data_IF_481164941564
#
_entry.id   IF_481164941564
#
_cell.length_a   1.000
_cell.length_b   1.000
_cell.length_c   1.000
_cell.angle_alpha   90.00
_cell.angle_beta   90.00
_cell.angle_gamma   90.00
#
_symmetry.space_group_name_H-M   'P 1'
#
loop_
_entity.id
_entity.type
_entity.pdbx_description
1 polymer ?
#
# COMPACT_ATOMS: atom_id res chain seq x y z
N UNK A 1 -11.95 -25.12 3.59
CA UNK A 1 -10.50 -25.93 4.61
C UNK A 1 -10.06 -25.01 5.29
N UNK A 2 -10.13 -26.07 6.50
CA UNK A 2 -9.50 -25.24 7.85
C UNK A 2 -8.16 -25.40 7.67
N UNK A 3 -7.07 -24.18 7.98
CA UNK A 3 -5.95 -23.77 8.04
C UNK A 3 -5.45 -24.32 9.52
N UNK A 4 -4.37 -24.97 9.32
CA UNK A 4 -3.60 -26.23 10.37
C UNK A 4 -2.91 -25.03 11.06
N UNK A 5 -1.59 -24.51 10.53
CA UNK A 5 -0.37 -23.21 11.33
C UNK A 5 -0.97 -22.40 10.73
N UNK A 6 -0.25 -21.13 11.44
CA UNK A 6 0.35 -19.80 10.34
C UNK A 6 0.96 -20.63 9.54
N UNK A 7 1.13 -19.09 8.93
CA UNK A 7 1.86 -18.90 7.42
C UNK A 7 3.99 -18.75 7.94
N UNK A 8 4.14 -19.94 7.87
CA UNK A 8 5.87 -19.49 7.81
C UNK A 8 7.05 -19.85 6.85
N UNK A 9 7.31 -18.74 5.92
CA UNK A 9 8.65 -19.22 5.00
C UNK A 9 9.85 -19.14 5.88
N UNK A 10 10.65 -19.83 5.17
CA UNK A 10 11.48 -20.74 5.85
C UNK A 10 12.75 -20.26 4.40
N UNK A 11 14.28 -19.33 4.39
CA UNK A 11 15.04 -19.46 3.00
C UNK A 11 16.59 -19.07 3.85
N UNK A 12 17.20 -19.61 2.83
CA UNK A 12 18.82 -19.62 3.16
C UNK A 12 19.37 -18.19 2.87
N UNK A 13 20.01 -17.58 2.98
CA UNK A 13 20.31 -16.21 3.06
C UNK A 13 21.78 -16.53 2.34
N UNK A 14 21.56 -16.06 1.14
CA UNK A 14 22.45 -16.72 -0.20
C UNK A 14 23.80 -15.68 0.24
N UNK A 15 25.31 -16.05 -1.02
CA UNK A 15 26.10 -14.97 -1.60
C UNK A 15 26.68 -14.77 0.18
N UNK A 16 26.67 -15.72 1.29
CA UNK A 16 27.72 -15.55 2.43
C UNK A 16 27.71 -14.19 3.12
N UNK A 17 28.78 -13.62 2.83
CA UNK A 17 28.65 -12.61 3.87
C UNK A 17 28.13 -11.32 3.33
N UNK A 18 28.46 -10.88 1.97
CA UNK A 18 28.06 -10.07 1.39
C UNK A 18 26.01 -10.07 1.41
N UNK A 19 25.74 -11.56 0.94
CA UNK A 19 24.39 -11.75 1.01
C UNK A 19 23.52 -10.88 2.63
N UNK A 20 24.60 -11.50 3.58
CA UNK A 20 23.87 -11.63 4.86
C UNK A 20 23.63 -9.59 5.47
N UNK A 21 24.84 -8.90 4.85
CA UNK A 21 24.87 -7.34 5.24
C UNK A 21 23.64 -6.91 4.39
N UNK A 22 23.41 -7.60 3.16
CA UNK A 22 22.29 -7.06 1.85
C UNK A 22 21.29 -7.03 3.10
N UNK A 23 20.75 -8.49 3.55
CA UNK A 23 19.46 -9.16 3.92
C UNK A 23 19.44 -8.34 5.31
N UNK A 24 20.35 -7.82 5.98
CA UNK A 24 20.64 -7.21 7.19
C UNK A 24 20.18 -5.74 7.05
N UNK A 25 20.69 -5.44 6.37
CA UNK A 25 20.55 -3.89 6.19
C UNK A 25 18.64 -3.50 5.79
N UNK A 26 18.74 -4.88 4.39
CA UNK A 26 17.03 -4.56 4.01
C UNK A 26 16.19 -4.48 5.57
N UNK A 27 16.30 -5.55 6.23
CA UNK A 27 15.51 -5.99 7.83
C UNK A 27 15.29 -4.56 8.36
N UNK A 28 16.16 -3.78 8.23
CA UNK A 28 16.26 -2.19 9.50
C UNK A 28 16.03 -1.17 8.21
N UNK A 29 16.09 -1.10 7.35
CA UNK A 29 15.78 0.00 6.70
C UNK A 29 14.23 0.54 6.50
N UNK A 30 13.71 1.39 7.35
CA UNK A 30 12.16 1.99 6.94
C UNK A 30 12.11 2.55 5.79
N UNK A 31 13.21 3.07 5.09
CA UNK A 31 13.17 3.62 3.46
C UNK A 31 13.00 2.58 2.59
N UNK A 32 12.61 1.91 2.64
CA UNK A 32 13.13 0.04 1.64
C UNK A 32 11.91 0.38 0.36
N UNK A 33 12.23 0.59 -0.55
CA UNK A 33 10.95 0.27 -1.58
C UNK A 33 9.82 -0.83 -1.34
N UNK A 34 10.75 -2.00 -0.37
CA UNK A 34 10.06 -2.45 -0.51
C UNK A 34 8.79 -2.68 0.97
N UNK A 35 9.01 -1.60 1.59
CA UNK A 35 8.43 -1.19 2.98
C UNK A 35 7.82 -0.47 3.00
N UNK A 36 7.44 0.41 1.99
CA UNK A 36 6.41 1.38 1.57
C UNK A 36 4.97 1.03 2.11
N UNK A 37 4.63 -0.22 2.37
CA UNK A 37 3.52 -0.45 3.33
C UNK A 37 3.83 -0.93 4.96
N UNK A 38 5.04 -0.68 5.42
CA UNK A 38 5.48 -0.83 6.80
C UNK A 38 5.12 -0.05 7.64
N UNK A 39 4.43 -0.25 8.72
CA UNK A 39 4.28 1.77 9.22
C UNK A 39 5.36 1.53 10.38
N UNK A 40 5.75 0.83 10.93
CA UNK A 40 7.41 0.51 11.92
C UNK A 40 7.96 -0.43 11.65
N UNK A 41 9.38 -0.92 12.09
CA UNK A 41 10.25 -1.73 12.01
C UNK A 41 10.74 -1.65 13.78
N UNK A 42 9.64 -3.13 14.37
CA UNK A 42 10.23 -3.05 16.00
C UNK A 42 11.02 -4.22 15.82
N UNK A 43 11.85 -3.83 17.02
CA UNK A 43 13.31 -4.34 17.57
C UNK A 43 12.60 -5.14 18.60
N UNK A 44 13.27 -6.65 18.13
CA UNK A 44 12.67 -8.08 19.48
C UNK A 44 13.99 -8.61 19.88
N UNK A 45 14.87 -9.09 18.69
CA UNK A 45 15.67 -9.28 19.62
C UNK A 45 17.27 -9.41 19.20
N UNK A 46 18.50 -8.98 19.46
CA UNK A 46 19.67 -8.45 19.28
C UNK A 46 19.74 -7.82 18.35
N UNK A 47 20.98 -7.17 18.14
CA UNK A 47 21.30 -5.84 17.09
C UNK A 47 22.34 -6.58 15.77
N UNK A 48 21.54 -6.05 14.49
CA UNK A 48 21.95 -6.78 13.36
C UNK A 48 22.91 -6.37 12.88
N UNK A 49 24.15 -5.19 12.58
CA UNK A 49 25.43 -5.70 12.85
C UNK A 49 25.92 -6.25 13.53
N UNK A 50 26.25 -6.67 15.03
CA UNK A 50 26.60 -6.93 15.79
C UNK A 50 26.13 -8.82 15.28
N UNK A 51 24.86 -9.25 15.05
CA UNK A 51 24.71 -10.54 14.65
C UNK A 51 25.66 -10.64 12.96
N UNK A 52 25.71 -9.64 11.82
CA UNK A 52 26.23 -9.92 11.21
C UNK A 52 28.08 -10.22 10.78
N UNK A 53 28.28 -9.37 12.12
CA UNK A 53 29.78 -9.86 12.66
C UNK A 53 30.32 -10.90 13.10
N UNK A 54 29.04 -11.70 13.69
CA UNK A 54 29.32 -12.73 14.85
C UNK A 54 29.09 -13.61 14.04
N UNK A 55 28.02 -13.97 13.11
CA UNK A 55 28.03 -15.23 12.05
C UNK A 55 29.08 -15.18 11.19
N UNK A 56 29.53 -13.78 10.21
CA UNK A 56 30.33 -14.11 9.25
C UNK A 56 31.60 -14.52 10.33
N UNK A 57 32.03 -14.08 10.98
CA UNK A 57 33.32 -14.83 11.99
C UNK A 57 33.26 -16.16 12.48
N UNK A 58 32.25 -16.79 12.85
CA UNK A 58 31.68 -18.50 12.86
C UNK A 58 31.94 -19.17 12.13
N UNK A 59 31.60 -18.32 10.82
CA UNK A 59 31.53 -19.41 9.45
C UNK A 59 32.92 -19.27 8.88
N UNK A 60 33.60 -18.38 8.77
CA UNK A 60 34.82 -18.11 8.34
C UNK A 60 35.59 -18.90 9.37
N UNK A 61 35.50 -19.12 10.28
CA UNK A 61 36.93 -19.51 11.70
C UNK A 61 36.49 -20.93 11.55
N UNK A 62 34.77 -21.74 10.73
CA UNK A 62 34.83 -22.99 11.12
C UNK A 62 35.31 -23.51 9.57
N UNK A 63 35.61 -22.44 8.39
CA UNK A 63 35.91 -22.54 7.14
C UNK A 63 37.46 -22.70 7.32
N UNK A 64 37.66 -21.89 7.82
CA UNK A 64 39.58 -22.18 8.19
C UNK A 64 40.10 -23.61 9.36
N UNK A 65 38.89 -23.43 9.94
CA UNK A 65 39.17 -24.89 10.70
C UNK A 65 39.26 -26.06 9.83
N UNK A 66 38.41 -26.34 8.62
CA UNK A 66 37.86 -26.84 7.93
C UNK A 66 39.30 -27.42 7.02
N UNK A 67 39.41 -26.12 6.42
CA UNK A 67 40.69 -26.03 5.47
C UNK A 67 42.10 -26.69 6.33
N UNK A 68 41.96 -26.46 7.94
CA UNK A 68 43.50 -26.67 8.55
C UNK A 68 43.53 -28.56 8.64
N UNK A 69 42.45 -29.14 8.29
CA UNK A 69 41.94 -30.43 8.35
C UNK A 69 42.02 -31.20 7.37
N UNK A 70 42.26 -30.35 6.18
CA UNK A 70 41.86 -31.44 4.87
C UNK A 70 40.81 -31.64 4.30
N UNK A 71 39.58 -31.03 4.63
CA UNK A 71 38.63 -31.66 4.20
C UNK A 71 37.51 -30.61 4.86
N UNK A 72 35.98 -30.87 4.58
CA UNK A 72 34.85 -30.16 4.82
C UNK A 72 34.54 -29.15 4.01
N UNK A 73 33.14 -29.34 3.42
CA UNK A 73 31.96 -28.41 2.44
C UNK A 73 32.50 -26.89 2.95
N UNK A 74 33.07 -25.92 1.93
CA UNK A 74 32.80 -24.74 2.68
C UNK A 74 31.37 -24.17 2.49
N UNK A 75 31.22 -23.36 4.15
CA UNK A 75 30.10 -22.73 4.34
C UNK A 75 29.28 -21.55 3.34
N UNK A 76 28.43 -22.11 2.84
CA UNK A 76 27.61 -21.42 1.32
C UNK A 76 26.52 -20.41 2.02
N UNK A 77 26.50 -20.26 2.94
CA UNK A 77 25.29 -19.38 4.19
C UNK A 77 25.35 -19.68 5.24
N UNK A 78 25.53 -18.50 5.77
CA UNK A 78 25.96 -17.65 6.92
C UNK A 78 24.68 -18.12 8.29
N UNK A 79 23.42 -18.02 7.43
CA UNK A 79 22.34 -17.63 8.25
C UNK A 79 21.03 -18.35 7.39
N UNK A 80 19.87 -18.86 8.12
CA UNK A 80 18.68 -18.92 7.69
C UNK A 80 17.62 -18.09 8.63
N UNK A 81 17.18 -17.20 7.68
CA UNK A 81 15.81 -16.51 7.76
C UNK A 81 14.41 -17.46 7.98
N UNK A 82 13.58 -16.61 8.72
CA UNK A 82 12.19 -17.50 8.84
C UNK A 82 11.40 -16.47 9.10
N UNK A 83 10.38 -16.20 8.19
CA UNK A 83 9.27 -15.23 8.41
C UNK A 83 7.98 -15.66 8.58
N UNK A 84 7.16 -15.02 10.14
CA UNK A 84 6.72 -15.59 10.33
C UNK A 84 5.32 -14.88 10.30
N UNK A 85 4.30 -15.09 9.48
CA UNK A 85 2.79 -14.07 8.56
C UNK A 85 1.92 -14.40 9.70
N UNK A 86 1.17 -13.07 10.74
CA UNK A 86 -0.25 -13.18 10.45
C UNK A 86 -0.68 -12.74 9.53
N UNK A 87 -2.12 -13.42 9.28
CA UNK A 87 -2.89 -12.54 8.19
C UNK A 87 -3.81 -11.01 8.27
N UNK A 88 -3.89 -10.26 7.97
CA UNK A 88 -4.41 -8.76 7.99
C UNK A 88 -5.63 -8.63 8.72
N UNK A 89 -6.44 -9.81 8.75
CA UNK A 89 -7.88 -9.43 9.71
C UNK A 89 -7.48 -10.06 10.60
N UNK A 90 -6.56 -10.54 11.31
CA UNK A 90 -6.15 -10.95 13.01
C UNK A 90 -5.71 -9.45 13.62
N UNK A 91 -6.19 -9.35 15.36
CA UNK A 91 -5.56 -8.74 16.11
C UNK A 91 -3.96 -8.42 16.08
N UNK A 92 -3.62 -7.62 15.61
CA UNK A 92 -1.72 -7.68 15.04
C UNK A 92 -0.99 -7.52 17.37
N UNK A 93 -0.73 -8.34 17.59
CA UNK A 93 0.53 -8.74 18.91
C UNK A 93 0.98 -7.27 19.41
N UNK A 94 1.00 -6.99 20.27
CA UNK A 94 1.95 -5.98 20.93
C UNK A 94 3.27 -6.57 20.68
N UNK A 95 4.15 -5.14 21.34
CA UNK A 95 6.29 -5.82 21.28
C UNK A 95 6.13 -6.79 22.44
N UNK A 96 5.63 -6.36 23.60
CA UNK A 96 5.53 -7.37 24.27
C UNK A 96 5.24 -8.90 23.89
N UNK A 97 3.82 -9.57 23.35
CA UNK A 97 3.57 -10.54 23.00
C UNK A 97 4.55 -11.07 21.72
N UNK A 98 4.72 -10.18 21.06
CA UNK A 98 6.04 -10.94 19.82
C UNK A 98 7.51 -11.03 20.45
N UNK A 99 7.93 -10.40 21.82
CA UNK A 99 8.90 -10.97 22.85
C UNK A 99 8.41 -12.26 22.68
N UNK A 100 7.33 -12.67 23.85
CA UNK A 100 6.88 -13.97 24.44
C UNK A 100 7.20 -15.00 23.19
N UNK A 101 6.15 -14.75 22.03
CA UNK A 101 5.75 -15.64 21.00
C UNK A 101 7.56 -15.88 20.16
N UNK A 102 8.71 -15.12 20.16
CA UNK A 102 9.71 -15.34 19.37
C UNK A 102 10.54 -15.94 20.80
N UNK A 103 10.38 -16.35 22.22
CA UNK A 103 11.29 -16.60 22.98
C UNK A 103 10.63 -18.07 23.17
N UNK A 104 9.39 -18.45 22.48
CA UNK A 104 8.73 -19.47 22.70
C UNK A 104 9.00 -20.32 21.29
N UNK A 105 9.24 -19.88 20.07
CA UNK A 105 10.05 -20.71 18.94
C UNK A 105 11.33 -20.55 18.97
N UNK A 106 12.22 -19.32 19.21
CA UNK A 106 13.42 -19.79 19.76
C UNK A 106 13.76 -21.02 20.56
N UNK A 107 13.19 -21.11 21.69
CA UNK A 107 12.76 -22.39 22.33
C UNK A 107 13.03 -23.83 21.41
N UNK A 108 12.06 -23.88 21.49
CA UNK A 108 11.38 -25.22 19.82
C UNK A 108 12.38 -25.48 19.40
N UNK A 109 12.80 -24.21 18.24
CA UNK A 109 14.10 -24.34 17.91
C UNK A 109 15.25 -25.18 18.36
N UNK A 110 16.12 -24.37 19.54
CA UNK A 110 17.19 -25.06 20.14
C UNK A 110 16.95 -26.52 20.24
N UNK A 111 15.53 -26.61 21.13
CA UNK A 111 15.67 -28.18 21.19
C UNK A 111 15.68 -28.81 20.16
N UNK A 112 14.99 -28.95 19.06
CA UNK A 112 14.86 -29.65 18.12
C UNK A 112 16.48 -29.34 16.90
N UNK A 113 17.20 -28.42 17.23
CA UNK A 113 19.02 -28.73 17.06
C UNK A 113 19.92 -28.78 17.87
N UNK A 114 19.12 -29.53 18.62
CA UNK A 114 20.41 -30.28 19.97
C UNK A 114 21.06 -29.00 20.65
N UNK A 115 20.32 -28.05 20.74
CA UNK A 115 21.85 -26.79 20.87
C UNK A 115 20.55 -26.11 22.10
N UNK A 116 21.64 -25.59 23.17
CA UNK A 116 21.25 -24.48 24.42
C UNK A 116 20.79 -23.64 24.19
N UNK A 117 19.71 -23.26 24.93
CA UNK A 117 19.07 -21.41 24.49
C UNK A 117 19.99 -20.84 24.68
N UNK A 118 20.99 -20.86 25.64
CA UNK A 118 22.37 -20.35 26.20
C UNK A 118 22.78 -19.82 24.84
N UNK A 119 22.96 -20.82 23.94
CA UNK A 119 24.26 -20.44 22.88
C UNK A 119 23.17 -20.28 21.39
N UNK A 120 21.83 -19.72 21.81
CA UNK A 120 21.26 -18.90 20.51
C UNK A 120 21.36 -17.34 21.67
N UNK A 121 21.13 -17.05 22.85
CA UNK A 121 20.86 -16.10 23.35
C UNK A 121 22.24 -15.39 23.13
N UNK A 122 21.47 -13.96 22.20
CA UNK A 122 22.38 -12.51 21.83
C UNK A 122 23.00 -12.99 20.32
N UNK A 123 23.13 -14.80 19.77
CA UNK A 123 23.33 -14.97 18.82
C UNK A 123 22.48 -14.85 17.65
N UNK A 124 21.17 -14.95 17.97
CA UNK A 124 20.05 -14.74 16.66
C UNK A 124 19.40 -13.03 16.46
N UNK A 125 19.20 -12.95 15.17
CA UNK A 125 18.57 -11.32 15.12
C UNK A 125 17.00 -11.65 14.86
N UNK A 126 16.13 -11.03 15.78
CA UNK A 126 14.62 -10.94 15.62
C UNK A 126 14.30 -8.95 15.42
N UNK A 127 13.04 -9.20 13.97
CA UNK A 127 12.68 -7.73 14.08
C UNK A 127 11.16 -8.26 13.74
N UNK A 128 10.16 -7.29 14.21
CA UNK A 128 8.49 -7.14 13.34
C UNK A 128 8.58 -6.03 12.53
N UNK A 129 8.06 -6.27 11.42
CA UNK A 129 7.62 -5.54 10.82
C UNK A 129 6.04 -5.30 10.83
N UNK A 130 5.53 -4.22 11.31
CA UNK A 130 4.24 -4.08 11.64
C UNK A 130 3.71 -3.34 9.93
N UNK A 131 3.02 -3.94 9.60
CA UNK A 131 2.13 -3.92 8.12
C UNK A 131 0.85 -4.54 8.32
N UNK A 132 0.20 -4.10 7.53
CA UNK A 132 -1.60 -5.18 7.15
C UNK A 132 -0.78 -6.56 8.03
N UNK A 133 -0.26 -7.26 6.86
CA UNK A 133 0.35 -8.25 7.19
C UNK A 133 1.18 -8.60 7.98
N UNK A 134 1.06 -8.17 9.78
CA UNK A 134 2.66 -8.07 10.54
C UNK A 134 3.15 -9.14 10.50
N UNK A 135 4.48 -8.99 10.58
CA UNK A 135 5.31 -10.40 10.63
C UNK A 135 6.59 -10.57 10.74
N UNK A 136 7.07 -11.89 11.56
CA UNK A 136 8.01 -11.80 12.33
C UNK A 136 9.49 -12.12 11.54
N UNK A 137 10.49 -11.12 11.33
CA UNK A 137 11.36 -11.76 10.79
C UNK A 137 12.74 -12.24 11.81
N UNK A 138 12.82 -13.60 11.79
CA UNK A 138 13.82 -14.33 12.90
C UNK A 138 15.35 -14.82 11.76
N UNK A 139 16.15 -14.80 11.80
CA UNK A 139 17.57 -15.09 11.68
C UNK A 139 18.43 -15.60 12.46
N UNK A 140 18.89 -16.74 12.13
CA UNK A 140 19.00 -17.97 12.98
C UNK A 140 20.66 -18.39 12.59
N UNK A 141 21.68 -18.22 13.16
CA UNK A 141 22.98 -18.51 12.52
C UNK A 141 23.06 -20.10 11.94
N UNK A 142 23.95 -20.10 10.68
CA UNK A 142 23.61 -21.99 10.13
C UNK A 142 25.34 -22.21 10.58
N UNK A 143 25.77 -21.68 11.51
CA UNK A 143 27.01 -22.12 12.30
C UNK A 143 26.91 -21.71 13.71
N UNK A 144 27.27 -22.35 14.58
CA UNK A 144 27.11 -22.65 16.16
C UNK A 144 28.14 -23.15 16.04
N UNK A 145 29.14 -22.23 17.36
CA UNK A 145 29.86 -22.85 18.05
C UNK A 145 31.25 -23.87 17.49
N UNK A 146 31.25 -23.76 16.00
CA UNK A 146 32.32 -24.83 15.24
C UNK A 146 31.72 -25.54 14.72
N UNK A 147 30.16 -25.38 15.02
CA UNK A 147 29.53 -26.79 14.06
C UNK A 147 28.59 -26.04 13.56
N UNK A 148 28.39 -26.50 11.89
CA UNK A 148 27.24 -26.38 10.81
C UNK A 148 25.99 -26.77 11.33
N UNK A 149 24.60 -26.04 11.80
CA UNK A 149 23.58 -26.62 12.28
C UNK A 149 22.62 -27.08 10.62
N UNK A 150 23.22 -27.89 10.38
CA UNK A 150 22.33 -28.93 8.74
C UNK A 150 20.74 -29.19 9.38
N UNK A 151 20.28 -29.19 10.35
CA UNK A 151 18.77 -29.47 10.88
C UNK A 151 18.25 -28.11 10.36
N UNK A 152 18.73 -27.18 10.35
CA UNK A 152 17.79 -25.55 10.48
C UNK A 152 17.32 -25.43 9.65
N UNK A 153 17.64 -25.74 8.63
CA UNK A 153 16.79 -25.82 6.91
C UNK A 153 15.63 -26.96 6.54
N UNK A 154 15.71 -27.72 7.29
CA UNK A 154 14.99 -29.10 6.97
C UNK A 154 13.54 -28.98 7.21
N UNK A 155 12.83 -29.68 6.74
CA UNK A 155 11.31 -29.58 7.17
C UNK A 155 10.75 -30.41 7.83
N UNK A 156 11.65 -30.81 9.19
CA UNK A 156 10.84 -30.89 10.48
C UNK A 156 11.46 -29.76 11.37
N UNK A 157 12.74 -29.16 11.10
CA UNK A 157 12.54 -27.72 11.87
C UNK A 157 11.69 -26.58 11.40
N UNK A 158 11.27 -26.44 10.38
CA UNK A 158 10.30 -25.62 9.88
C UNK A 158 8.98 -26.20 10.51
N UNK A 159 8.54 -27.40 10.17
CA UNK A 159 7.75 -27.94 11.27
C UNK A 159 7.61 -27.24 12.64
N UNK A 160 8.29 -28.10 12.96
CA UNK A 160 8.42 -27.17 14.18
C UNK A 160 8.12 -25.74 14.54
N UNK A 161 8.80 -24.82 13.95
CA UNK A 161 8.83 -23.40 14.29
C UNK A 161 7.55 -23.14 13.70
N UNK A 162 6.63 -23.65 13.05
CA UNK A 162 5.11 -23.37 12.17
C UNK A 162 4.67 -23.66 13.76
N UNK A 163 4.28 -24.65 14.47
CA UNK A 163 3.99 -25.24 15.61
C UNK A 163 3.94 -24.18 16.59
N UNK A 164 5.27 -24.06 16.91
CA UNK A 164 5.70 -23.21 18.23
C UNK A 164 4.82 -21.99 17.80
N UNK A 165 5.13 -21.43 16.73
CA UNK A 165 4.31 -19.88 16.13
C UNK A 165 2.98 -19.94 16.58
N UNK A 166 2.20 -21.29 15.99
CA UNK A 166 0.68 -21.18 16.19
C UNK A 166 0.21 -21.19 17.57
N UNK A 167 1.22 -22.09 18.62
CA UNK A 167 0.38 -22.18 19.73
C UNK A 167 1.10 -21.07 20.40
N UNK A 168 2.13 -20.26 20.07
CA UNK A 168 2.77 -19.37 21.27
C UNK A 168 1.71 -18.15 20.81
N UNK A 169 1.16 -17.80 19.17
CA UNK A 169 0.16 -16.32 19.24
C UNK A 169 -1.36 -17.09 19.54
N UNK A 170 -1.57 -18.14 20.18
CA UNK A 170 -2.52 -18.91 20.90
C UNK A 170 -2.40 -18.25 22.45
N UNK A 171 -1.56 -18.51 22.69
CA UNK A 171 -1.22 -18.53 23.82
C UNK A 171 -1.51 -17.31 24.90
N UNK A 172 -0.14 -16.32 23.92
CA UNK A 172 -0.16 -14.89 24.44
C UNK A 172 -1.01 -13.79 23.43
N UNK A 173 -1.90 -14.55 22.51
CA UNK A 173 -2.78 -13.01 21.83
C UNK A 173 -4.05 -13.74 21.77
N UNK A 174 -3.91 -14.89 22.01
CA UNK A 174 -5.80 -15.62 21.95
C UNK A 174 -5.76 -15.58 20.43
N UNK A 175 -5.09 -15.54 19.39
CA UNK A 175 -5.26 -16.33 18.38
C UNK A 175 -5.36 -17.31 17.95
N UNK A 176 -6.76 -17.90 17.62
CA UNK A 176 -6.88 -19.39 17.48
C UNK A 176 -7.09 -19.71 15.90
N UNK A 177 -6.08 -20.21 15.23
CA UNK A 177 -5.84 -20.60 13.39
C UNK A 177 -7.42 -21.75 13.17
N UNK A 178 -8.06 -22.12 14.15
CA UNK A 178 -9.10 -22.80 13.73
C UNK A 178 -10.60 -21.77 13.60
N UNK A 179 -10.42 -20.79 14.18
CA UNK A 179 -11.50 -19.72 14.37
C UNK A 179 -11.34 -18.41 13.29
N UNK A 180 -10.17 -18.97 12.26
CA UNK A 180 -9.60 -17.79 11.39
C UNK A 180 -10.46 -17.87 9.58
N UNK A 181 -11.41 -17.10 9.44
CA UNK A 181 -12.06 -17.21 8.35
C UNK A 181 -10.61 -16.19 7.04
N UNK A 182 -10.06 -16.65 6.13
CA UNK A 182 -10.02 -16.34 5.13
C UNK A 182 -10.87 -14.82 4.07
N UNK A 183 -9.81 -13.63 4.42
CA UNK A 183 -10.70 -12.31 3.49
C UNK A 183 -11.63 -13.07 2.31
N UNK A 184 -10.18 -13.83 1.56
CA UNK A 184 -10.43 -14.51 0.19
C UNK A 184 -10.32 -15.58 0.18
N UNK A 185 -11.67 -16.94 -0.76
CA UNK A 185 -11.56 -18.15 -0.80
C UNK A 185 -11.54 -18.53 -2.17
N UNK A 186 -10.53 -18.90 -2.70
CA UNK A 186 -10.43 -19.68 -3.83
C UNK A 186 -10.01 -18.78 -5.08
N UNK A 187 -8.73 -18.23 -4.47
CA UNK A 187 -7.83 -18.09 -5.63
C UNK A 187 -7.29 -18.64 -6.64
N UNK A 188 -7.63 -20.20 -6.97
CA UNK A 188 -7.04 -20.37 -7.93
C UNK A 188 -6.14 -20.47 -7.75
N UNK A 189 -5.20 -21.62 -8.73
CA UNK A 189 -3.62 -22.08 -9.14
C UNK A 189 -2.93 -20.36 -9.25
N UNK A 190 -2.07 -20.58 -8.17
CA UNK A 190 -0.86 -19.46 -7.93
C UNK A 190 -0.80 -18.86 -9.84
N UNK A 191 -1.18 -17.67 -9.90
CA UNK A 191 -0.89 -16.89 -11.06
C UNK A 191 1.00 -16.69 -11.23
N UNK A 192 1.62 -16.74 -12.80
CA UNK A 192 2.67 -16.31 -13.04
C UNK A 192 2.98 -14.62 -12.45
N UNK A 193 4.02 -13.93 -11.67
CA UNK A 193 3.96 -12.84 -11.72
C UNK A 193 3.19 -11.40 -13.19
N UNK A 194 4.08 -12.39 -14.09
CA UNK A 194 3.65 -11.33 -14.93
C UNK A 194 2.23 -11.02 -15.81
N UNK A 195 1.22 -12.04 -15.29
CA UNK A 195 -0.42 -12.70 -15.71
C UNK A 195 -0.71 -11.32 -14.46
N UNK A 196 -0.36 -11.63 -12.79
CA UNK A 196 -0.41 -10.97 -11.96
C UNK A 196 -0.06 -9.00 -12.62
N UNK A 197 0.49 -8.49 -12.92
CA UNK A 197 0.86 -7.22 -13.59
C UNK A 197 0.34 -7.22 -14.97
N UNK A 198 -0.37 -8.01 -15.37
CA UNK A 198 -0.97 -7.53 -16.52
C UNK A 198 -2.28 -7.11 -16.04
N UNK A 199 -3.09 -8.12 -15.23
CA UNK A 199 -4.17 -7.49 -14.81
C UNK A 199 -4.09 -6.09 -14.12
N UNK A 200 -3.22 -5.70 -13.17
CA UNK A 200 -2.96 -4.81 -12.73
C UNK A 200 -3.03 -3.27 -14.08
N UNK A 201 -1.77 -4.02 -14.43
CA UNK A 201 -1.95 -2.49 -16.07
C UNK A 201 -3.32 -2.63 -16.54
N UNK A 202 -4.04 -3.86 -16.70
CA UNK A 202 -5.56 -3.22 -17.65
C UNK A 202 -6.47 -2.28 -16.35
N UNK A 203 -6.36 -2.60 -15.74
CA UNK A 203 -7.27 -1.89 -14.21
C UNK A 203 -6.93 -0.79 -14.25
N UNK A 204 -5.57 -0.69 -14.55
CA UNK A 204 -5.22 1.00 -14.38
C UNK A 204 -5.72 1.85 -15.60
N UNK A 205 -5.26 0.92 -16.75
CA UNK A 205 -5.63 1.53 -18.10
C UNK A 205 -7.10 1.75 -18.09
N UNK A 206 -7.87 1.02 -17.68
CA UNK A 206 -9.24 1.07 -17.63
C UNK A 206 -9.76 2.68 -16.80
N UNK A 207 -9.12 2.79 -15.31
CA UNK A 207 -9.59 3.36 -14.72
C UNK A 207 -9.09 4.90 -15.42
N UNK A 208 -7.29 5.21 -16.05
CA UNK A 208 -7.31 6.10 -17.03
C UNK A 208 -8.52 6.23 -18.44
N UNK A 209 -8.59 5.80 -18.81
CA UNK A 209 -9.68 5.43 -19.94
C UNK A 209 -11.18 6.77 -18.92
N UNK A 210 -11.31 5.84 -18.29
CA UNK A 210 -12.77 6.28 -17.50
C UNK A 210 -12.35 8.03 -16.94
N UNK A 211 -11.31 8.29 -16.86
CA UNK A 211 -10.97 10.21 -16.43
C UNK A 211 -10.63 10.65 -17.44
N UNK A 212 -10.42 10.01 -18.61
CA UNK A 212 -9.82 10.82 -19.44
C UNK A 212 -11.17 11.44 -20.25
N UNK A 213 -12.32 10.25 -20.21
CA UNK A 213 -13.67 11.04 -20.65
C UNK A 213 -14.42 11.69 -20.00
N UNK A 214 -14.55 11.39 -18.58
CA UNK A 214 -14.73 12.45 -17.91
C UNK A 214 -14.22 14.13 -18.01
N UNK A 215 -12.99 14.11 -18.35
CA UNK A 215 -12.14 15.56 -18.83
C UNK A 215 -12.71 15.98 -20.24
N UNK A 216 -12.97 14.74 -21.26
CA UNK A 216 -13.23 15.21 -22.18
C UNK A 216 -15.06 16.10 -22.01
N UNK A 217 -15.58 15.29 -21.53
CA UNK A 217 -16.73 15.51 -20.99
C UNK A 217 -16.63 16.60 -20.45
N UNK A 218 -16.17 17.06 -19.60
CA UNK A 218 -16.43 18.62 -18.97
C UNK A 218 -15.45 19.91 -20.06
N UNK A 219 -14.21 19.43 -20.44
CA UNK A 219 -13.97 20.58 -21.76
C UNK A 219 -15.24 20.52 -22.78
N UNK A 220 -15.91 19.52 -23.24
CA UNK A 220 -17.29 19.94 -24.22
C UNK A 220 -18.26 21.14 -23.63
N UNK A 221 -18.60 20.45 -22.28
CA UNK A 221 -19.39 21.74 -21.56
C UNK A 221 -18.77 22.79 -21.36
N UNK A 222 -17.73 22.92 -20.96
CA UNK A 222 -17.15 24.55 -20.79
C UNK A 222 -17.33 24.89 -22.52
N UNK A 223 -16.45 24.52 -23.42
CA UNK A 223 -16.85 24.70 -24.75
C UNK A 223 -18.02 25.12 -25.18
N UNK A 224 -18.64 24.46 -24.60
CA UNK A 224 -20.28 25.07 -24.92
C UNK A 224 -20.52 26.08 -24.20
N UNK A 225 -20.42 26.31 -23.00
CA UNK A 225 -21.09 27.50 -21.74
C UNK A 225 -20.26 28.78 -22.61
N UNK A 226 -18.74 28.35 -23.23
CA UNK A 226 -17.94 29.87 -23.41
C UNK A 226 -18.63 30.29 -25.15
N UNK A 227 -19.30 29.92 -25.96
CA UNK A 227 -20.28 29.77 -26.83
C UNK A 227 -21.34 30.69 -26.50
N UNK A 228 -22.23 29.83 -25.47
CA UNK A 228 -23.28 30.61 -25.15
C UNK A 228 -23.22 31.97 -24.55
N UNK A 229 -21.71 31.91 -23.69
CA UNK A 229 -22.21 33.21 -22.94
C UNK A 229 -21.85 34.62 -24.03
N UNK A 230 -20.72 33.86 -25.27
CA UNK A 230 -20.91 35.20 -26.09
C UNK A 230 -21.60 35.52 -26.42
N UNK A 231 -23.01 34.46 -26.95
CA UNK A 231 -23.96 34.74 -27.36
C UNK A 231 -24.75 35.77 -26.77
N UNK A 232 -25.12 35.16 -25.21
CA UNK A 232 -25.88 35.97 -24.35
C UNK A 232 -25.21 37.57 -24.30
N UNK A 233 -24.66 37.72 -24.31
CA UNK A 233 -24.13 38.92 -24.53
C UNK A 233 -23.72 39.59 -24.97
N UNK A 234 -23.91 39.20 -26.37
CA UNK A 234 -24.70 40.03 -27.48
C UNK A 234 -26.27 40.30 -27.73
N UNK A 235 -26.62 39.80 -26.93
CA UNK A 235 -28.50 39.62 -27.04
C UNK A 235 -28.38 40.70 -25.65
N UNK A 236 -27.87 40.24 -24.70
CA UNK A 236 -27.84 41.90 -23.60
C UNK A 236 -27.56 43.23 -23.83
N UNK A 237 -26.56 43.40 -25.06
CA UNK A 237 -26.28 44.41 -25.48
C UNK A 237 -27.13 44.65 -26.24
N UNK A 238 -27.99 44.19 -27.03
CA UNK A 238 -28.88 44.80 -28.21
C UNK A 238 -30.37 45.10 -27.26
N UNK A 239 -30.84 44.11 -26.58
CA UNK A 239 -31.57 44.82 -25.38
C UNK A 239 -31.42 46.02 -24.91
N UNK A 240 -30.09 46.00 -24.25
CA UNK A 240 -29.54 47.41 -23.49
C UNK A 240 -29.88 48.67 -24.79
N UNK A 241 -29.82 48.47 -25.99
CA UNK A 241 -29.76 49.18 -27.13
C UNK A 241 -31.49 49.47 -27.49
N UNK A 242 -32.58 48.75 -27.45
CA UNK A 242 -33.43 48.90 -27.65
C UNK A 242 -33.88 49.88 -26.29
N UNK A 243 -33.83 49.32 -25.11
CA UNK A 243 -34.50 50.21 -24.14
C UNK A 243 -34.19 51.13 -24.21
N UNK A 244 -32.93 51.73 -24.86
CA UNK A 244 -32.34 53.62 -24.84
C UNK A 244 -33.04 53.75 -26.08
N UNK A 245 -33.35 53.26 -27.15
CA UNK A 245 -34.05 53.74 -27.91
C UNK A 245 -35.43 53.43 -28.46
N UNK A 246 -36.27 53.17 -26.57
CA UNK A 246 -37.01 53.22 -26.78
C UNK A 246 -38.15 52.36 -27.77
N UNK A 247 -37.37 51.24 -28.57
CA UNK A 247 -38.14 50.75 -29.06
C UNK A 247 -38.96 48.80 -28.32
N UNK A 248 -40.24 48.63 -27.87
CA UNK A 248 -40.98 47.95 -27.54
C UNK A 248 -40.84 46.55 -28.26
N UNK A 249 -40.37 46.70 -29.16
CA UNK A 249 -40.63 45.21 -30.19
C UNK A 249 -39.60 44.54 -30.30
N UNK A 250 -38.35 45.46 -30.65
CA UNK A 250 -37.00 45.08 -30.60
C UNK A 250 -36.43 44.71 -29.08
N UNK A 251 -37.34 45.17 -28.20
CA UNK A 251 -36.75 44.73 -26.71
C UNK A 251 -37.50 43.17 -25.98
N UNK A 252 -38.27 42.83 -26.58
CA UNK A 252 -39.45 41.86 -26.73
C UNK A 252 -38.83 40.65 -27.35
N UNK A 253 -38.22 40.95 -28.31
CA UNK A 253 -37.50 39.91 -29.20
C UNK A 253 -36.01 39.37 -28.89
N UNK A 254 -35.38 40.73 -28.18
CA UNK A 254 -33.91 40.44 -27.33
C UNK A 254 -34.00 39.50 -25.82
N UNK A 255 -35.82 39.74 -25.18
CA UNK A 255 -35.67 39.09 -23.97
C UNK A 255 -35.92 38.02 -24.45
N UNK A 256 -36.42 37.39 -25.40
CA UNK A 256 -37.07 36.14 -26.05
C UNK A 256 -36.01 35.28 -26.10
N UNK A 257 -35.20 36.03 -27.28
CA UNK A 257 -33.58 35.20 -27.32
C UNK A 257 -32.71 35.02 -25.87
N UNK A 258 -32.51 35.91 -24.94
CA UNK A 258 -31.87 36.21 -23.61
C UNK A 258 -32.53 34.93 -22.97
N UNK A 259 -33.47 34.61 -23.16
CA UNK A 259 -34.56 33.20 -22.56
C UNK A 259 -34.32 32.34 -22.96
N UNK A 260 -34.35 32.11 -23.97
CA UNK A 260 -33.37 30.76 -24.25
C UNK A 260 -32.51 30.73 -24.69
N UNK A 261 -31.19 31.30 -24.37
CA UNK A 261 -29.87 30.90 -24.47
C UNK A 261 -29.59 30.93 -23.10
N UNK A 262 -30.35 31.82 -22.43
CA UNK A 262 -30.29 31.18 -20.28
C UNK A 262 -30.82 29.86 -20.10
N UNK A 263 -31.81 29.33 -20.84
CA UNK A 263 -32.08 27.46 -20.30
C UNK A 263 -31.37 27.06 -20.97
N UNK A 264 -30.38 27.28 -22.53
CA UNK A 264 -29.42 26.46 -23.01
C UNK A 264 -28.42 26.01 -21.42
N UNK A 265 -27.93 27.33 -21.23
CA UNK A 265 -26.95 27.58 -19.96
C UNK A 265 -27.03 26.49 -18.84
N UNK A 266 -28.61 26.96 -18.17
CA UNK A 266 -28.98 26.04 -16.86
C UNK A 266 -29.00 24.53 -17.53
N UNK A 267 -29.39 24.16 -19.09
CA UNK A 267 -29.01 22.78 -18.48
C UNK A 267 -27.60 21.96 -18.76
N UNK A 268 -26.49 22.70 -18.83
CA UNK A 268 -24.84 22.73 -18.90
C UNK A 268 -24.25 22.25 -17.37
N UNK A 269 -25.27 22.58 -15.98
CA UNK A 269 -24.83 21.96 -14.95
C UNK A 269 -23.61 22.90 -14.69
N UNK A 270 -23.22 24.39 -14.84
CA UNK A 270 -22.29 24.88 -14.27
C UNK A 270 -22.29 25.11 -12.74
N UNK A 271 -20.91 25.50 -12.73
CA UNK A 271 -20.81 25.27 -10.96
C UNK A 271 -21.31 26.84 -10.34
N UNK A 272 -21.32 27.60 -9.35
CA UNK A 272 -21.45 28.46 -8.67
C UNK A 272 -20.49 29.91 -8.85
N UNK A 273 -19.41 29.53 -9.52
CA UNK A 273 -18.58 30.75 -9.52
C UNK A 273 -18.88 30.76 -11.24
N UNK A 274 -18.85 30.24 -11.50
CA UNK A 274 -19.73 30.68 -13.28
C UNK A 274 -21.23 31.31 -13.11
N UNK A 275 -21.89 30.51 -12.40
CA UNK A 275 -23.35 31.27 -12.06
C UNK A 275 -22.73 32.91 -11.84
N UNK A 276 -22.11 33.01 -11.12
CA UNK A 276 -21.68 34.20 -10.01
C UNK A 276 -21.49 35.48 -11.06
N UNK A 277 -20.49 34.77 -12.25
CA UNK A 277 -20.15 35.79 -13.36
C UNK A 277 -21.04 36.32 -14.62
N UNK A 278 -22.32 35.61 -14.55
CA UNK A 278 -23.46 35.42 -15.41
C UNK A 278 -24.33 36.82 -14.94
N UNK A 279 -24.10 36.33 -13.71
CA UNK A 279 -25.25 37.52 -12.88
C UNK A 279 -24.74 38.87 -13.07
N UNK A 280 -23.81 38.92 -12.73
CA UNK A 280 -23.10 40.10 -12.81
C UNK A 280 -22.39 40.94 -14.21
N UNK A 281 -23.46 40.15 -14.70
CA UNK A 281 -23.59 40.31 -16.43
C UNK A 281 -24.67 41.33 -16.36
N UNK A 282 -25.60 40.76 -16.19
CA UNK A 282 -27.28 40.56 -16.12
C UNK A 282 -27.31 42.31 -15.24
N UNK A 283 -26.66 42.32 -14.23
CA UNK A 283 -26.55 43.31 -13.21
C UNK A 283 -25.72 44.69 -13.80
N UNK A 284 -24.70 44.34 -14.84
CA UNK A 284 -24.26 45.63 -15.04
C UNK A 284 -25.21 45.86 -16.16
N UNK A 285 -26.00 45.17 -17.00
CA UNK A 285 -27.13 45.43 -18.31
C UNK A 285 -27.75 46.57 -17.88
N UNK A 286 -28.84 45.96 -16.71
CA UNK A 286 -29.88 46.38 -15.55
C UNK A 286 -29.83 48.22 -15.52
N UNK A 287 -28.53 48.41 -14.89
CA UNK A 287 -27.89 49.81 -14.16
C UNK A 287 -27.59 50.35 -15.71
N UNK A 288 -27.35 50.00 -16.80
CA UNK A 288 -27.07 50.39 -18.06
C UNK A 288 -27.96 51.23 -18.40
N UNK A 289 -29.35 50.47 -18.54
CA UNK A 289 -30.62 50.51 -19.13
C UNK A 289 -31.36 51.16 -18.23
N UNK A 290 -31.04 51.36 -17.40
CA UNK A 290 -31.92 52.17 -16.14
C UNK A 290 -33.74 51.24 -16.16
N UNK A 291 -33.38 49.75 -16.47
CA UNK A 291 -34.98 48.90 -16.32
C UNK A 291 -34.26 47.47 -15.93
N UNK A 292 -35.52 46.88 -15.29
CA UNK A 292 -34.94 45.63 -14.97
C UNK A 292 -34.73 44.81 -16.11
N UNK A 293 -34.50 43.59 -16.42
CA UNK A 293 -34.81 42.62 -17.20
C UNK A 293 -35.41 41.39 -16.30
N UNK A 294 -36.94 41.36 -16.83
CA UNK A 294 -37.77 40.33 -16.94
C UNK A 294 -36.84 38.88 -17.11
N UNK A 295 -37.38 37.83 -16.20
CA UNK A 295 -36.24 36.60 -16.35
C UNK A 295 -34.75 36.66 -16.36
N UNK A 296 -34.73 36.88 -15.47
CA UNK A 296 -33.08 36.77 -14.52
C UNK A 296 -32.82 34.92 -14.60
N UNK A 297 -31.92 35.11 -15.08
CA UNK A 297 -31.27 33.45 -15.46
C UNK A 297 -32.55 33.18 -14.21
N UNK A 298 -33.50 31.93 -14.55
CA UNK A 298 -33.83 31.37 -13.77
C UNK A 298 -33.11 30.20 -12.92
N UNK A 299 -32.43 30.76 -12.39
CA UNK A 299 -31.65 29.71 -11.32
C UNK A 299 -32.44 28.86 -10.12
N UNK A 300 -33.85 27.81 -10.73
CA UNK A 300 -34.43 26.89 -10.35
C UNK A 300 -33.09 26.02 -8.92
N UNK A 301 -33.16 26.14 -8.00
CA UNK A 301 -32.79 25.72 -6.36
C UNK A 301 -33.21 23.99 -6.80
#
# INVERSE_FOLDING_TARGET
>A
MTIKNWFVRSERVKDKHNGIIRYGKYLVDESHPNHTQTSSIIPISGNIDTFIKRVSNEAITLDISNSQKKGGRPVQSYAQSFVFCLPPSVKKPTTEEWKEITKDIVKEIAKKLEVSLSDLNGKIFANVHDQDNPHLNLVVPRVLNGKSLKALDQKGTISVAKKAFTAATLAHCGLDVSAYEPLQTNLGRKQAKWKIQEQKAEKALLLVGHKTQELDDKLKQSRELDTLSIELNSKIFEWVFAVKADSYMDELVAQSDISDITDKIDNLNINQEQKAILDRLFESAEQKAGKALENRVRWKI
#
